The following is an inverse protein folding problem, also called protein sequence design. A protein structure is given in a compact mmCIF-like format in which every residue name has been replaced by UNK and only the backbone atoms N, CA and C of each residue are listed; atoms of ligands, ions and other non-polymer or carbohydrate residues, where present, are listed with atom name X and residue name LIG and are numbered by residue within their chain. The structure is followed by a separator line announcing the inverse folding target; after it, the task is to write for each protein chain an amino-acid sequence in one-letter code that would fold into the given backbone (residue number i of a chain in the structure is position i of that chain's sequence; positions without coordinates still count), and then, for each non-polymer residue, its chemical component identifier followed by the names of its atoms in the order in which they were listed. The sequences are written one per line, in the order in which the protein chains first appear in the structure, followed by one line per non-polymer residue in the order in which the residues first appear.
data_IF_245289006195
#
_entry.id   IF_245289006195
#
_cell.length_a   1.000
_cell.length_b   1.000
_cell.length_c   1.000
_cell.angle_alpha   90.00
_cell.angle_beta   90.00
_cell.angle_gamma   90.00
#
_symmetry.space_group_name_H-M   'P 1'
#
loop_
_entity.id
_entity.type
_entity.pdbx_description
1 polymer ?
#
# COMPACT_ATOMS: atom_id res chain seq x y z
N UNK A 1 -7.31 -0.69 -13.37
CA UNK A 1 -7.61 -0.25 -12.25
C UNK A 1 -9.14 0.01 -11.85
N UNK A 2 -9.86 0.43 -12.61
CA UNK A 2 -11.19 1.39 -13.02
C UNK A 2 -11.75 2.13 -11.94
N UNK A 3 -10.94 2.63 -11.16
CA UNK A 3 -11.43 3.85 -10.19
C UNK A 3 -12.13 2.40 -9.11
N UNK A 4 -10.74 1.68 -8.55
CA UNK A 4 -11.12 0.88 -7.87
C UNK A 4 -11.66 1.52 -6.07
N UNK A 5 -10.57 2.36 -5.62
CA UNK A 5 -11.83 3.25 -4.67
C UNK A 5 -12.65 4.01 -4.58
N UNK A 6 -13.11 4.92 -5.77
CA UNK A 6 -14.47 4.91 -5.79
C UNK A 6 -15.54 3.48 -6.03
N UNK A 7 -14.93 2.28 -6.92
CA UNK A 7 -15.97 1.36 -6.64
C UNK A 7 -16.45 0.94 -5.51
N UNK A 8 -15.20 0.42 -4.54
CA UNK A 8 -15.03 -0.25 -3.39
C UNK A 8 -16.29 0.73 -2.64
N UNK A 9 -15.92 2.57 -2.45
CA UNK A 9 -16.38 3.23 -1.26
C UNK A 9 -17.93 3.25 -1.61
N UNK A 10 -18.47 2.75 -2.92
CA UNK A 10 -19.99 3.30 -2.93
C UNK A 10 -20.64 1.91 -2.36
N UNK A 11 -19.27 0.48 -1.82
CA UNK A 11 -19.99 -0.50 -1.03
C UNK A 11 -20.26 -0.11 0.65
N UNK A 12 -19.73 0.96 0.94
CA UNK A 12 -19.88 1.49 2.77
C UNK A 12 -20.47 2.74 2.14
N UNK A 13 -22.05 3.10 2.63
CA UNK A 13 -22.48 4.34 2.87
C UNK A 13 -21.80 5.20 3.94
N UNK A 14 -21.68 4.43 4.98
CA UNK A 14 -20.79 5.47 5.78
C UNK A 14 -19.75 6.35 5.28
N UNK A 15 -18.97 6.52 4.03
CA UNK A 15 -17.97 7.03 3.83
C UNK A 15 -18.76 7.87 2.94
N UNK A 16 -20.08 8.29 2.34
CA UNK A 16 -20.62 9.52 2.05
C UNK A 16 -20.80 10.31 2.58
N UNK A 17 -20.64 12.02 2.40
CA UNK A 17 -20.73 13.18 2.82
C UNK A 17 -22.33 13.59 3.37
N UNK A 18 -22.62 12.84 4.63
CA UNK A 18 -24.11 13.24 5.28
C UNK A 18 -23.50 14.41 6.39
N UNK A 19 -24.08 15.18 6.34
CA UNK A 19 -24.00 16.48 7.35
C UNK A 19 -24.64 16.14 8.51
N UNK A 20 -25.27 14.89 8.56
CA UNK A 20 -26.37 14.41 9.95
C UNK A 20 -25.44 13.26 10.57
N UNK A 21 -24.08 12.64 9.47
CA UNK A 21 -23.36 11.77 10.11
C UNK A 21 -22.35 12.27 10.64
N UNK A 22 -21.03 11.18 11.32
CA UNK A 22 -19.87 11.64 11.47
C UNK A 22 -19.16 11.43 10.25
N UNK A 23 -18.16 12.01 9.82
CA UNK A 23 -17.41 12.34 8.93
C UNK A 23 -16.35 11.13 8.77
N UNK A 24 -16.41 9.72 7.98
CA UNK A 24 -15.10 9.16 7.59
C UNK A 24 -14.05 9.58 7.16
N UNK A 25 -12.80 9.29 7.15
CA UNK A 25 -11.53 10.04 6.14
C UNK A 25 -11.31 8.24 5.56
N UNK A 26 -11.08 8.29 4.25
CA UNK A 26 -10.41 6.97 3.08
C UNK A 26 -9.23 7.26 3.37
N UNK A 27 -8.25 8.25 3.94
CA UNK A 27 -6.61 8.18 3.97
C UNK A 27 -6.05 9.03 1.82
N UNK A 28 -5.39 8.08 1.96
CA UNK A 28 -4.77 8.75 0.14
C UNK A 28 -4.98 7.72 -1.13
N UNK A 29 -6.71 7.97 -1.21
CA UNK A 29 -7.21 7.41 -2.32
C UNK A 29 -7.22 8.54 -3.64
N UNK A 30 -7.32 8.37 -4.54
CA UNK A 30 -7.68 9.38 -5.82
C UNK A 30 -8.97 8.39 -6.41
N UNK A 31 -9.77 10.08 -6.91
CA UNK A 31 -10.89 9.49 -7.24
C UNK A 31 -11.18 10.33 -8.59
N UNK A 32 -11.85 9.39 -9.38
CA UNK A 32 -12.69 10.55 -10.55
C UNK A 32 -12.86 11.65 -10.33
N UNK A 33 -13.44 12.61 -9.50
CA UNK A 33 -14.39 13.67 -9.23
C UNK A 33 -13.07 14.24 -8.68
N UNK A 34 -12.03 14.06 -8.12
CA UNK A 34 -11.13 15.13 -8.17
C UNK A 34 -10.28 15.64 -8.91
N UNK A 35 -10.45 15.18 -10.90
CA UNK A 35 -10.18 15.80 -11.42
C UNK A 35 -10.90 16.84 -12.17
N UNK A 36 -11.96 16.52 -11.42
CA UNK A 36 -13.07 17.39 -12.30
C UNK A 36 -13.26 18.61 -11.40
N UNK A 37 -12.97 18.90 -10.29
CA UNK A 37 -13.15 19.88 -9.23
C UNK A 37 -11.61 20.14 -9.11
N UNK A 38 -10.54 19.61 -9.11
CA UNK A 38 -9.20 20.04 -8.34
C UNK A 38 -8.58 20.68 -9.39
N UNK A 39 -8.62 22.72 -9.94
CA UNK A 39 -7.93 22.66 -11.04
C UNK A 39 -6.68 22.26 -11.38
N UNK A 40 -5.74 21.98 -10.61
CA UNK A 40 -4.20 21.52 -10.72
C UNK A 40 -4.30 20.04 -11.33
N UNK A 41 -5.21 19.13 -11.22
CA UNK A 41 -5.68 17.93 -11.89
C UNK A 41 -6.50 17.81 -13.47
N UNK A 42 -7.62 18.54 -13.49
CA UNK A 42 -7.58 19.17 -14.57
C UNK A 42 -7.09 18.86 -15.55
N UNK A 43 -6.09 19.62 -15.62
CA UNK A 43 -5.47 19.25 -17.71
C UNK A 43 -4.85 17.45 -17.52
N UNK A 44 -4.81 16.57 -16.58
CA UNK A 44 -4.61 15.18 -16.30
C UNK A 44 -5.65 14.82 -16.32
N UNK A 45 -6.85 14.69 -16.32
CA UNK A 45 -7.94 14.16 -16.49
C UNK A 45 -8.12 12.97 -17.64
N UNK A 46 -7.67 13.43 -18.28
CA UNK A 46 -7.93 12.05 -19.85
C UNK A 46 -7.08 11.32 -19.50
N UNK A 47 -5.68 11.62 -19.09
CA UNK A 47 -4.55 10.58 -19.01
C UNK A 47 -5.09 9.70 -17.48
N UNK A 48 -5.99 10.41 -16.82
CA UNK A 48 -5.98 9.42 -15.46
C UNK A 48 -6.77 8.89 -15.78
N UNK A 49 -8.04 8.79 -16.81
CA UNK A 49 -9.12 8.00 -17.29
C UNK A 49 -8.59 7.10 -18.19
N UNK A 50 -6.88 7.17 -19.01
CA UNK A 50 -6.79 5.77 -19.63
C UNK A 50 -5.44 4.99 -18.51
N UNK A 51 -5.11 5.23 -17.69
CA UNK A 51 -4.55 4.86 -16.53
C UNK A 51 -6.07 3.97 -15.72
N UNK A 52 -7.04 4.32 -15.20
CA UNK A 52 -8.14 3.65 -14.73
C UNK A 52 -8.23 2.89 -15.45
N UNK A 53 -8.60 2.89 -16.76
CA UNK A 53 -9.83 1.89 -17.91
C UNK A 53 -8.17 1.11 -18.33
N UNK A 54 -6.89 0.86 -18.15
CA UNK A 54 -6.24 0.11 -18.45
C UNK A 54 -6.12 -1.00 -17.37
N UNK A 55 -6.30 -2.80 -17.97
CA UNK A 55 -6.41 -3.62 -17.61
C UNK A 55 -5.49 -4.75 -17.89
N UNK A 56 -4.38 -4.28 -18.75
CA UNK A 56 -3.13 -5.14 -19.25
C UNK A 56 -2.21 -5.06 -18.53
N UNK A 57 -2.16 -5.01 -17.24
CA UNK A 57 -1.09 -4.73 -16.43
C UNK A 57 -0.58 -6.55 -16.12
N UNK A 58 0.77 -6.49 -16.61
CA UNK A 58 1.66 -7.55 -16.13
C UNK A 58 1.64 -8.23 -15.08
N UNK A 59 2.19 -9.26 -14.69
CA UNK A 59 2.21 -10.43 -12.99
C UNK A 59 3.27 -8.87 -13.17
N UNK A 60 2.81 -8.10 -11.73
CA UNK A 60 4.30 -7.84 -10.54
C UNK A 60 5.61 -8.23 -10.64
N UNK A 61 4.72 -9.62 -10.28
CA UNK A 61 6.10 -10.47 -9.72
C UNK A 61 6.14 -11.87 -9.93
N UNK A 62 7.69 -12.49 -10.35
CA UNK A 62 7.58 -13.95 -10.69
C UNK A 62 7.28 -14.70 -9.53
N UNK A 63 6.51 -15.59 -8.86
CA UNK A 63 6.31 -16.13 -7.67
C UNK A 63 6.99 -17.17 -7.36
N UNK A 64 7.36 -18.27 -8.75
CA UNK A 64 8.30 -19.07 -8.58
C UNK A 64 10.05 -18.81 -8.45
N UNK A 65 10.25 -17.65 -9.28
CA UNK A 65 11.33 -16.82 -8.40
C UNK A 65 11.60 -16.42 -7.16
N UNK A 66 10.65 -15.83 -6.59
CA UNK A 66 10.76 -15.59 -4.98
C UNK A 66 10.26 -16.88 -4.36
N UNK A 67 9.80 -17.38 -4.73
CA UNK A 67 9.85 -18.70 -3.70
C UNK A 67 11.32 -19.81 -4.08
N UNK A 68 12.52 -19.18 -5.09
CA UNK A 68 13.48 -19.97 -5.13
C UNK A 68 14.56 -19.16 -5.31
N UNK A 69 13.86 -17.60 -4.08
CA UNK A 69 14.99 -17.33 -3.70
C UNK A 69 16.52 -17.19 -2.43
N UNK A 70 17.05 -17.01 -3.10
CA UNK A 70 18.47 -17.54 -2.07
C UNK A 70 19.68 -15.61 -1.95
N UNK A 71 19.43 -15.19 -2.23
CA UNK A 71 19.42 -13.85 -1.33
C UNK A 71 18.79 -13.20 0.06
N UNK A 72 19.79 -13.43 0.73
CA UNK A 72 19.19 -12.76 2.12
C UNK A 72 18.41 -11.45 2.19
N UNK A 73 17.19 -11.51 2.55
CA UNK A 73 15.73 -10.90 2.67
C UNK A 73 15.94 -10.65 4.17
N UNK A 74 15.01 -9.25 4.11
CA UNK A 74 14.30 -8.56 5.46
C UNK A 74 12.99 -7.99 5.26
N UNK A 75 11.79 -8.25 5.71
CA UNK A 75 11.23 -7.05 5.39
C UNK A 75 10.68 -5.86 6.96
N UNK A 76 10.03 -5.41 6.85
CA UNK A 76 9.51 -4.69 8.25
C UNK A 76 8.03 -4.74 7.50
N UNK A 77 7.18 -4.95 8.76
CA UNK A 77 5.41 -5.14 8.71
C UNK A 77 4.99 -4.31 9.94
N UNK A 78 4.49 -2.88 9.56
CA UNK A 78 4.36 -2.14 10.74
C UNK A 78 2.76 -2.68 10.59
N UNK A 79 2.18 -3.06 12.20
CA UNK A 79 1.11 -3.43 12.42
C UNK A 79 -0.29 -3.01 12.27
N UNK A 80 -0.31 -1.77 12.60
CA UNK A 80 -1.29 -0.63 12.44
C UNK A 80 -1.40 0.34 11.29
N UNK A 81 -0.66 -0.27 10.08
CA UNK A 81 -0.65 0.57 9.12
C UNK A 81 -1.60 0.93 8.54
N UNK A 82 -2.28 2.18 8.23
CA UNK A 82 -3.34 2.31 7.42
C UNK A 82 -3.41 1.97 5.95
N UNK A 83 -2.22 2.30 5.65
CA UNK A 83 -2.31 1.92 4.08
C UNK A 83 -1.74 0.56 3.58
N UNK A 84 -1.40 -0.23 4.27
CA UNK A 84 -0.82 -1.12 3.60
C UNK A 84 -0.83 -2.36 4.75
N UNK A 85 -2.12 -3.36 4.47
CA UNK A 85 -2.71 -4.30 5.23
C UNK A 85 -1.54 -5.46 5.58
N UNK A 86 -1.44 -5.43 6.56
CA UNK A 86 -0.60 -6.63 7.35
C UNK A 86 -0.42 -7.64 6.81
N UNK A 87 -2.57 -8.36 6.86
CA UNK A 87 -2.56 -9.43 6.07
C UNK A 87 -1.94 -10.23 5.09
N UNK A 88 -2.07 -9.01 4.02
CA UNK A 88 -1.50 -8.98 2.51
C UNK A 88 -0.32 -9.03 2.68
N UNK A 89 0.81 -8.60 3.58
CA UNK A 89 1.93 -7.98 3.62
C UNK A 89 2.60 -9.50 4.03
N UNK A 90 1.98 -10.13 4.79
CA UNK A 90 2.42 -11.58 5.30
C UNK A 90 2.52 -12.69 4.31
N UNK A 91 0.96 -12.73 4.00
CA UNK A 91 0.79 -13.53 2.57
C UNK A 91 1.79 -13.57 1.48
N UNK A 92 2.35 -11.96 0.94
CA UNK A 92 3.35 -11.87 0.44
C UNK A 92 4.60 -12.35 0.72
N UNK A 93 4.82 -12.33 2.02
CA UNK A 93 5.75 -12.35 2.69
C UNK A 93 6.26 -14.31 2.70
N UNK A 94 5.25 -14.67 3.18
CA UNK A 94 5.27 -16.75 3.12
C UNK A 94 5.78 -17.11 1.44
N UNK A 95 5.26 -16.15 0.31
CA UNK A 95 5.76 -16.61 -0.37
C UNK A 95 7.17 -16.50 -1.13
N UNK A 96 8.28 -15.68 -0.42
CA UNK A 96 9.61 -15.18 -0.43
C UNK A 96 10.37 -15.94 0.50
N UNK A 97 11.29 -16.63 -0.89
CA UNK A 97 11.93 -18.07 0.27
C UNK A 97 13.00 -17.01 1.17
N UNK A 98 13.41 -17.55 2.74
CA UNK A 98 14.44 -17.07 3.34
C UNK A 98 14.16 -15.86 3.56
N UNK A 99 12.72 -15.18 4.10
CA UNK A 99 12.52 -13.74 3.90
C UNK A 99 12.33 -13.73 5.64
N UNK A 100 13.22 -12.83 6.20
CA UNK A 100 13.19 -12.41 8.11
C UNK A 100 12.23 -11.59 8.13
N UNK A 101 10.78 -11.60 8.74
CA UNK A 101 10.02 -10.34 8.97
C UNK A 101 10.35 -10.34 10.64
N UNK A 102 10.25 -8.16 10.55
CA UNK A 102 10.27 -7.57 11.15
C UNK A 102 8.64 -7.13 11.74
N UNK A 103 7.76 -7.87 12.43
CA UNK A 103 6.54 -7.61 12.33
C UNK A 103 6.24 -6.34 13.81
N UNK A 104 5.93 -5.27 14.02
CA UNK A 104 5.93 -4.28 14.59
C UNK A 104 4.92 -3.01 15.05
N UNK A 105 4.24 -2.87 16.23
CA UNK A 105 3.59 -1.44 16.52
C UNK A 105 4.14 -0.29 16.60
N UNK A 106 5.41 -0.67 16.71
CA UNK A 106 6.17 0.45 17.30
C UNK A 106 6.14 1.62 16.08
N UNK A 107 5.70 1.37 14.57
CA UNK A 107 5.77 2.45 14.25
C UNK A 107 4.53 2.51 13.14
N UNK A 108 4.24 3.38 12.29
CA UNK A 108 3.28 3.49 11.33
C UNK A 108 4.01 3.57 9.75
N UNK A 109 3.19 3.90 9.05
CA UNK A 109 3.90 4.20 7.28
C UNK A 109 5.16 5.04 7.18
N UNK A 110 4.93 6.04 8.03
CA UNK A 110 6.00 6.72 8.05
C UNK A 110 7.86 6.54 8.99
N UNK A 111 7.37 5.47 9.01
CA UNK A 111 8.81 4.98 10.06
C UNK A 111 10.36 5.31 9.47
N UNK A 112 10.22 5.67 8.74
CA UNK A 112 11.32 5.23 7.75
C UNK A 112 11.71 7.00 8.13
N UNK A 113 10.90 7.99 7.85
CA UNK A 113 10.93 9.15 7.72
C UNK A 113 10.93 9.58 9.28
N UNK A 114 10.53 8.64 10.05
CA UNK A 114 10.37 9.08 11.65
C UNK A 114 12.08 8.55 12.59
N UNK A 115 12.60 7.75 12.18
CA UNK A 115 13.33 6.67 12.87
C UNK A 115 14.60 5.90 11.91
N UNK A 116 14.32 6.21 10.85
CA UNK A 116 15.24 5.40 9.37
C UNK A 116 16.47 4.83 9.99
N UNK A 117 17.47 5.09 10.95
CA UNK A 117 18.49 4.60 11.16
C UNK A 117 18.06 3.24 11.75
N UNK A 118 17.14 3.56 13.20
CA UNK A 118 17.16 2.56 13.93
C UNK A 118 16.38 1.39 13.19
N UNK A 119 15.39 1.72 11.73
CA UNK A 119 14.45 0.58 11.35
C UNK A 119 15.72 0.17 10.48
N UNK A 120 16.44 0.87 9.60
CA UNK A 120 17.44 0.12 8.42
C UNK A 120 18.33 -0.44 9.16
N UNK A 121 18.88 -0.24 10.51
CA UNK A 121 20.16 -0.77 11.42
C UNK A 121 19.69 -2.58 11.62
N UNK A 122 18.07 -2.31 12.12
CA UNK A 122 17.17 -3.81 12.57
C UNK A 122 17.26 -4.31 11.67
N UNK A 123 16.78 -3.95 10.12
CA UNK A 123 16.27 -4.65 8.68
C UNK A 123 18.24 -5.18 8.56
N UNK A 124 19.23 -4.90 8.06
CA UNK A 124 20.62 -4.76 7.88
C UNK A 124 21.04 -5.98 9.31
N UNK A 125 20.92 -5.89 10.46
CA UNK A 125 21.18 -6.99 11.07
C UNK A 125 20.07 -8.35 10.93
N UNK A 126 18.81 -7.91 10.68
CA UNK A 126 18.14 -9.53 10.34
C UNK A 126 18.76 -10.16 8.78
N UNK A 127 19.21 -9.43 8.04
CA UNK A 127 19.75 -9.97 7.34
C UNK A 127 21.06 -10.49 6.83
N UNK A 128 22.13 -10.16 8.04
CA UNK A 128 23.17 -10.05 8.26
C UNK A 128 23.52 -11.88 9.64
N UNK A 129 22.32 -12.31 9.94
CA UNK A 129 22.34 -13.37 10.43
C UNK A 129 21.82 -12.70 12.18
N UNK A 130 22.05 -11.84 12.51
CA UNK A 130 21.47 -11.35 14.23
C UNK A 130 22.50 -10.66 14.50
#
# INVERSE_FOLDING_TARGET
SAWAAERLRSDFPQFEADPEQPVYFTGEMIYPWMFEEYPQLKPLQAAADQLAAYAEWPALYDVEALQRNSVPCAAAIFYNDMYVERAYSEETAAAIRGIKLWVTNKYEHNALRADGEVVLDHLLKLVRGG
#
